data_IF_014384783581
#
_entry.id   IF_014384783581
#
_cell.length_a   1.000
_cell.length_b   1.000
_cell.length_c   1.000
_cell.angle_alpha   90.00
_cell.angle_beta   90.00
_cell.angle_gamma   90.00
#
_symmetry.space_group_name_H-M   'P 1'
#
loop_
_entity.id
_entity.type
_entity.pdbx_description
1 polymer ?
2 polymer ?
3 polymer ?
4 water ?
#
loop_
_entity_poly.entity_id
_entity_poly.type
_entity_poly.pdbx_seq_one_letter_code
_entity_poly.pdbx_strand_id
2 'polydeoxyribonucleotide' '(DA)(DG)(DT)(DT)(DC)(DA)(DC)(DG)(DT)(DT)(DC)(DA)(DA)(DG)(DT)(DG)(DC)(DA)' ?
3 'polydeoxyribonucleotide' '(DA)(DC)(DG)(DT)(DG)(DA)(DA)(DC)(DT)(DT)(DG)(DC)(DA)(DC)(DT)(DT)(DG)(DA)' ?
#
# COMPACT_ATOMS: atom_id res chain seq x y z
N UNK A 1 7.20 3.04 12.52
CA UNK A 1 6.75 4.28 13.15
C UNK A 1 5.30 4.59 12.80
N UNK A 2 4.92 4.29 11.56
CA UNK A 2 3.58 4.58 11.07
C UNK A 2 2.77 3.30 10.85
N UNK A 3 1.45 3.43 10.89
CA UNK A 3 0.56 2.29 10.72
C UNK A 3 0.64 1.69 9.32
N UNK A 4 0.63 2.56 8.30
CA UNK A 4 0.74 2.13 6.91
C UNK A 4 2.02 1.32 6.66
N UNK A 5 3.12 1.77 7.25
CA UNK A 5 4.39 1.07 7.13
C UNK A 5 4.30 -0.35 7.67
N UNK A 6 3.58 -0.51 8.78
CA UNK A 6 3.39 -1.82 9.39
C UNK A 6 2.39 -2.69 8.62
N UNK A 7 1.41 -2.05 7.99
CA UNK A 7 0.40 -2.78 7.23
C UNK A 7 0.95 -3.27 5.89
N UNK A 8 1.78 -2.45 5.26
CA UNK A 8 2.44 -2.83 4.01
C UNK A 8 3.41 -3.98 4.24
N UNK A 9 4.26 -3.83 5.25
CA UNK A 9 5.24 -4.87 5.59
C UNK A 9 4.57 -6.19 5.95
N UNK A 10 3.38 -6.11 6.56
CA UNK A 10 2.64 -7.31 6.92
C UNK A 10 2.16 -8.05 5.67
N UNK A 11 1.65 -7.29 4.70
CA UNK A 11 1.21 -7.87 3.43
C UNK A 11 2.40 -8.47 2.67
N UNK A 12 3.52 -7.75 2.67
CA UNK A 12 4.74 -8.21 2.01
C UNK A 12 5.23 -9.53 2.58
N UNK A 13 5.11 -9.69 3.90
CA UNK A 13 5.54 -10.91 4.57
C UNK A 13 4.58 -12.07 4.33
N UNK A 14 3.29 -11.78 4.36
CA UNK A 14 2.26 -12.81 4.22
C UNK A 14 2.14 -13.36 2.79
N UNK A 15 2.37 -12.51 1.80
CA UNK A 15 2.14 -12.89 0.41
C UNK A 15 3.43 -12.97 -0.41
N UNK A 16 4.56 -12.90 0.29
CA UNK A 16 5.88 -12.94 -0.34
C UNK A 16 6.05 -11.93 -1.47
N UNK A 17 5.57 -10.71 -1.25
CA UNK A 17 5.64 -9.66 -2.26
C UNK A 17 6.73 -8.64 -1.94
N UNK A 18 7.55 -8.30 -2.93
CA UNK A 18 8.52 -7.23 -2.78
C UNK A 18 7.81 -5.90 -3.03
N UNK A 19 8.55 -4.80 -2.92
CA UNK A 19 8.00 -3.49 -3.23
C UNK A 19 7.66 -3.41 -4.72
N UNK A 20 8.55 -3.94 -5.55
CA UNK A 20 8.37 -3.93 -7.00
C UNK A 20 7.20 -4.83 -7.42
N UNK A 21 6.94 -5.86 -6.62
CA UNK A 21 5.85 -6.79 -6.90
C UNK A 21 4.49 -6.12 -6.67
N UNK A 22 4.34 -5.48 -5.51
CA UNK A 22 3.13 -4.73 -5.19
C UNK A 22 2.96 -3.57 -6.18
N UNK A 23 4.08 -2.96 -6.56
CA UNK A 23 4.10 -1.85 -7.50
C UNK A 23 3.53 -2.25 -8.86
N UNK A 24 3.88 -3.45 -9.31
CA UNK A 24 3.41 -3.96 -10.60
C UNK A 24 1.93 -4.34 -10.58
N UNK A 25 1.44 -4.77 -9.42
CA UNK A 25 0.04 -5.15 -9.27
C UNK A 25 -0.87 -3.92 -9.24
N UNK A 26 -0.29 -2.77 -8.92
CA UNK A 26 -1.05 -1.53 -8.83
C UNK A 26 -1.24 -0.88 -10.19
N UNK A 27 -0.35 -1.21 -11.12
CA UNK A 27 -0.36 -0.65 -12.48
C UNK A 27 -1.74 -0.67 -13.18
N UNK A 28 -2.42 -1.83 -13.20
CA UNK A 28 -3.74 -1.81 -13.85
C UNK A 28 -4.74 -0.92 -13.11
N UNK A 29 -4.60 -0.82 -11.79
CA UNK A 29 -5.46 0.04 -11.00
C UNK A 29 -5.08 1.51 -11.15
N UNK A 30 -3.81 1.76 -11.49
CA UNK A 30 -3.34 3.12 -11.73
C UNK A 30 -3.97 3.71 -12.99
N UNK A 31 -4.00 2.91 -14.06
CA UNK A 31 -4.56 3.36 -15.33
C UNK A 31 -6.08 3.49 -15.24
N UNK A 32 -6.67 2.70 -14.35
CA UNK A 32 -8.12 2.64 -14.19
C UNK A 32 -8.68 3.84 -13.44
N UNK A 33 -8.02 4.21 -12.35
CA UNK A 33 -8.50 5.28 -11.48
C UNK A 33 -7.80 6.61 -11.78
N UNK A 34 -6.72 6.54 -12.55
CA UNK A 34 -5.95 7.73 -12.87
C UNK A 34 -5.08 8.17 -11.71
N UNK A 35 -4.73 7.22 -10.84
CA UNK A 35 -3.91 7.52 -9.67
C UNK A 35 -2.52 6.90 -9.83
N UNK A 36 -1.55 7.72 -10.21
CA UNK A 36 -0.20 7.23 -10.45
C UNK A 36 0.57 6.95 -9.16
N UNK A 37 1.57 6.09 -9.25
CA UNK A 37 2.38 5.73 -8.09
C UNK A 37 3.80 5.34 -8.50
N UNK A 38 4.78 6.12 -8.04
CA UNK A 38 6.18 5.83 -8.31
C UNK A 38 6.77 4.92 -7.25
N UNK A 39 7.96 4.37 -7.52
CA UNK A 39 8.58 3.42 -6.61
C UNK A 39 9.26 4.10 -5.43
N UNK A 40 9.60 5.38 -5.60
CA UNK A 40 10.21 6.15 -4.53
C UNK A 40 9.16 6.52 -3.49
N UNK A 41 7.93 6.73 -3.95
CA UNK A 41 6.81 7.06 -3.08
C UNK A 41 6.44 5.86 -2.23
N UNK A 42 6.44 4.68 -2.85
CA UNK A 42 6.15 3.44 -2.14
C UNK A 42 7.27 3.11 -1.15
N UNK A 43 8.50 3.44 -1.52
CA UNK A 43 9.65 3.19 -0.67
C UNK A 43 9.56 3.97 0.64
N UNK A 44 9.08 5.21 0.57
CA UNK A 44 8.96 6.06 1.75
C UNK A 44 7.80 5.62 2.64
N UNK A 45 6.82 4.96 2.04
CA UNK A 45 5.70 4.41 2.79
C UNK A 45 6.18 3.30 3.72
N UNK A 46 6.93 2.36 3.14
CA UNK A 46 7.45 1.21 3.87
C UNK A 46 8.40 1.62 4.99
N UNK A 47 9.13 2.71 4.76
CA UNK A 47 10.15 3.14 5.72
C UNK A 47 9.73 4.30 6.62
N UNK A 48 8.42 4.55 6.69
CA UNK A 48 7.86 5.57 7.59
C UNK A 48 8.41 6.98 7.36
N UNK A 49 8.92 7.23 6.16
CA UNK A 49 9.40 8.56 5.80
C UNK A 49 8.22 9.47 5.51
N UNK A 50 7.14 8.87 5.01
CA UNK A 50 5.97 9.63 4.58
C UNK A 50 4.74 8.73 4.54
N UNK A 51 3.57 9.32 4.78
CA UNK A 51 2.32 8.58 4.73
C UNK A 51 1.55 8.87 3.44
N UNK A 52 0.87 7.85 2.90
CA UNK A 52 0.11 7.99 1.65
C UNK A 52 -1.04 8.98 1.77
N UNK A 53 -1.34 9.68 0.68
CA UNK A 53 -2.45 10.63 0.67
C UNK A 53 -3.77 9.93 0.33
N UNK A 54 -4.82 10.72 0.13
CA UNK A 54 -6.16 10.20 -0.06
C UNK A 54 -6.28 9.27 -1.27
N UNK A 55 -5.76 9.71 -2.41
CA UNK A 55 -5.86 8.94 -3.65
C UNK A 55 -5.06 7.63 -3.62
N UNK A 56 -3.88 7.66 -3.02
CA UNK A 56 -2.98 6.50 -3.01
C UNK A 56 -3.29 5.48 -1.92
N UNK A 57 -4.04 5.89 -0.89
CA UNK A 57 -4.53 4.96 0.12
C UNK A 57 -5.62 4.09 -0.51
N UNK A 58 -6.46 4.71 -1.34
CA UNK A 58 -7.50 4.00 -2.07
C UNK A 58 -6.89 3.07 -3.11
N UNK A 59 -5.89 3.57 -3.83
CA UNK A 59 -5.20 2.81 -4.87
C UNK A 59 -4.59 1.52 -4.32
N UNK A 60 -3.93 1.63 -3.17
CA UNK A 60 -3.27 0.49 -2.55
C UNK A 60 -4.26 -0.48 -1.93
N UNK A 61 -5.41 0.03 -1.50
CA UNK A 61 -6.45 -0.80 -0.92
C UNK A 61 -7.05 -1.73 -1.97
N UNK A 62 -7.23 -1.20 -3.18
CA UNK A 62 -7.77 -1.98 -4.29
C UNK A 62 -6.75 -3.00 -4.79
N UNK A 63 -5.49 -2.58 -4.85
CA UNK A 63 -4.41 -3.43 -5.33
C UNK A 63 -4.20 -4.65 -4.43
N UNK A 64 -4.16 -4.41 -3.12
CA UNK A 64 -3.87 -5.46 -2.16
C UNK A 64 -5.13 -6.19 -1.69
N UNK A 65 -6.29 -5.68 -2.08
CA UNK A 65 -7.55 -6.31 -1.73
C UNK A 65 -7.93 -6.17 -0.27
N UNK A 66 -7.52 -5.05 0.33
CA UNK A 66 -7.86 -4.76 1.72
C UNK A 66 -8.66 -3.46 1.81
N UNK A 67 -9.20 -3.17 3.00
CA UNK A 67 -9.96 -1.93 3.19
C UNK A 67 -9.02 -0.75 3.42
N UNK A 68 -9.49 0.45 3.10
CA UNK A 68 -8.70 1.66 3.32
C UNK A 68 -8.44 1.88 4.81
N UNK A 69 -9.43 1.54 5.63
CA UNK A 69 -9.34 1.72 7.08
C UNK A 69 -8.32 0.77 7.71
N UNK A 70 -8.22 -0.44 7.16
CA UNK A 70 -7.25 -1.41 7.65
C UNK A 70 -5.84 -0.97 7.30
N UNK A 71 -5.68 -0.40 6.11
CA UNK A 71 -4.39 0.05 5.63
C UNK A 71 -3.89 1.25 6.44
N UNK A 72 -4.83 1.98 7.04
CA UNK A 72 -4.51 3.14 7.85
C UNK A 72 -4.53 2.81 9.34
N UNK A 73 -4.82 1.55 9.66
CA UNK A 73 -5.03 1.16 11.05
C UNK A 73 -3.84 0.53 11.75
N UNK A 74 -3.94 0.48 13.08
CA UNK A 74 -2.93 -0.15 13.92
C UNK A 74 -3.19 -1.65 14.01
N UNK A 75 -4.43 -2.05 13.73
CA UNK A 75 -4.84 -3.44 13.84
C UNK A 75 -4.11 -4.38 12.88
N UNK A 76 -3.86 -5.60 13.34
CA UNK A 76 -3.14 -6.61 12.57
C UNK A 76 -4.12 -7.53 11.84
N UNK A 77 -5.40 -7.41 12.16
CA UNK A 77 -6.38 -8.39 11.69
C UNK A 77 -7.14 -7.98 10.42
N UNK A 78 -7.12 -8.87 9.43
CA UNK A 78 -7.82 -8.65 8.17
C UNK A 78 -9.34 -8.74 8.31
N UNK A 79 -10.04 -8.10 7.38
CA UNK A 79 -11.49 -8.16 7.31
C UNK A 79 -11.94 -7.65 5.94
#
# INVERSE_FOLDING_TARGET
>A
KTDTSNRLKQIMAERNLKQVDILNLSIPFQKKFGIKLSKSTLSQYVNSVQSPDQNRIYLLAKTLGVSEAWLMGRSHHHH
#
